data_IF_712037152879
#
_entry.id   IF_712037152879
#
_cell.length_a   1.000
_cell.length_b   1.000
_cell.length_c   1.000
_cell.angle_alpha   90.00
_cell.angle_beta   90.00
_cell.angle_gamma   90.00
#
_symmetry.space_group_name_H-M   'P 1'
#
loop_
_entity.id
_entity.type
_entity.pdbx_description
1 polymer ?
#
# COMPACT_ATOMS: atom_id res chain seq x y z
N UNK A 1 -15.70 -17.43 -6.63
CA UNK A 1 -14.08 -16.73 -7.40
C UNK A 1 -14.59 -15.48 -7.78
N UNK A 2 -15.31 -15.51 -8.52
CA UNK A 2 -15.95 -14.62 -9.57
C UNK A 2 -15.84 -12.63 -8.42
N UNK A 3 -16.14 -13.21 -7.29
CA UNK A 3 -15.79 -12.00 -6.41
C UNK A 3 -14.49 -11.62 -6.50
N UNK A 4 -13.60 -12.35 -6.28
CA UNK A 4 -12.33 -11.77 -5.83
C UNK A 4 -11.70 -11.72 -7.40
N UNK A 5 -12.24 -12.12 -8.56
CA UNK A 5 -11.62 -11.31 -9.43
C UNK A 5 -11.97 -10.15 -9.97
N UNK A 6 -13.38 -9.75 -9.76
CA UNK A 6 -13.56 -8.63 -9.59
C UNK A 6 -13.54 -7.25 -8.47
N UNK A 7 -12.51 -8.15 -7.12
CA UNK A 7 -12.39 -7.32 -6.39
C UNK A 7 -11.06 -6.58 -6.62
N UNK A 8 -10.27 -7.49 -7.42
CA UNK A 8 -9.02 -7.22 -7.68
C UNK A 8 -8.77 -6.22 -9.16
N UNK A 9 -10.39 -6.09 -9.70
CA UNK A 9 -10.14 -4.97 -10.92
C UNK A 9 -10.49 -3.96 -9.97
N UNK A 10 -11.88 -3.97 -9.21
CA UNK A 10 -11.80 -2.95 -8.61
C UNK A 10 -10.69 -1.93 -7.92
N UNK A 11 -9.82 -2.78 -7.04
CA UNK A 11 -8.82 -2.14 -6.75
C UNK A 11 -7.45 -1.95 -7.84
N UNK A 12 -7.52 -2.45 -8.81
CA UNK A 12 -6.68 -2.03 -10.10
C UNK A 12 -6.94 -0.78 -10.18
N UNK A 13 -7.96 -0.33 -10.30
CA UNK A 13 -8.98 0.66 -11.12
C UNK A 13 -9.09 1.87 -10.52
N UNK A 14 -9.51 1.46 -8.71
CA UNK A 14 -9.14 2.68 -7.53
C UNK A 14 -7.91 3.31 -7.73
N UNK A 15 -6.75 2.55 -7.84
CA UNK A 15 -5.16 3.24 -7.96
C UNK A 15 -4.91 3.79 -8.98
N UNK A 16 -5.06 2.92 -10.40
CA UNK A 16 -4.54 3.49 -11.71
C UNK A 16 -5.29 4.50 -11.91
N UNK A 17 -6.72 4.65 -12.42
CA UNK A 17 -7.62 5.25 -13.01
C UNK A 17 -7.74 7.03 -12.09
N UNK A 18 -8.03 6.76 -10.62
CA UNK A 18 -7.58 8.10 -10.17
C UNK A 18 -5.90 8.51 -9.89
N UNK A 19 -5.34 8.05 -9.97
CA UNK A 19 -3.71 8.36 -10.30
C UNK A 19 -3.83 9.33 -11.24
N UNK A 20 -4.39 8.52 -12.66
CA UNK A 20 -3.86 9.09 -14.02
C UNK A 20 -4.94 10.10 -14.10
N UNK A 21 -6.14 10.36 -13.71
CA UNK A 21 -7.13 11.58 -14.11
C UNK A 21 -6.69 12.69 -13.32
N UNK A 22 -5.96 12.29 -11.99
CA UNK A 22 -5.23 13.33 -10.59
C UNK A 22 -4.37 13.90 -11.52
N UNK A 23 -3.40 13.61 -12.02
CA UNK A 23 -2.24 13.90 -13.14
C UNK A 23 -2.51 14.47 -13.72
N UNK A 24 -3.10 14.14 -14.75
CA UNK A 24 -3.98 15.25 -15.82
C UNK A 24 -4.26 16.36 -16.01
N UNK A 25 -5.25 16.01 -14.77
CA UNK A 25 -6.25 17.51 -13.92
C UNK A 25 -5.46 18.20 -13.49
N UNK A 26 -4.42 18.24 -12.57
CA UNK A 26 -3.14 18.88 -11.91
C UNK A 26 -2.53 19.73 -13.11
N UNK A 27 -1.97 19.10 -14.15
CA UNK A 27 -1.72 19.54 -15.20
C UNK A 27 -2.22 20.45 -16.14
N UNK A 28 -3.40 20.15 -16.29
CA UNK A 28 -4.22 21.00 -17.21
C UNK A 28 -4.71 22.15 -16.55
N UNK A 29 -4.64 22.34 -14.98
CA UNK A 29 -4.86 23.09 -14.42
C UNK A 29 -3.75 24.42 -13.86
N UNK A 30 -2.32 23.74 -14.73
CA UNK A 30 -1.47 24.16 -14.60
C UNK A 30 -0.75 24.44 -13.40
N UNK A 31 -0.94 23.55 -12.22
CA UNK A 31 -0.87 23.79 -11.03
C UNK A 31 1.22 23.02 -10.67
N UNK A 32 1.64 23.44 -9.42
CA UNK A 32 3.21 23.52 -9.66
C UNK A 32 3.17 21.88 -9.16
N UNK A 33 4.29 21.10 -10.06
CA UNK A 33 4.56 19.90 -9.64
C UNK A 33 4.53 19.42 -8.31
N UNK A 34 5.37 19.94 -8.02
CA UNK A 34 5.50 20.08 -6.20
C UNK A 34 4.43 19.48 -5.41
N UNK A 35 3.28 20.23 -5.60
CA UNK A 35 1.98 19.82 -5.00
C UNK A 35 0.85 18.30 -5.34
N UNK A 36 1.86 18.39 -6.46
CA UNK A 36 1.15 16.39 -7.21
C UNK A 36 1.48 15.61 -6.06
N UNK A 37 2.96 15.79 -5.59
CA UNK A 37 3.91 14.86 -4.89
C UNK A 37 3.36 15.16 -3.42
N UNK A 38 2.98 16.23 -2.97
CA UNK A 38 2.47 17.06 -1.78
C UNK A 38 1.54 15.95 -1.76
N UNK A 39 0.55 15.81 -2.85
CA UNK A 39 -0.84 15.39 -2.57
C UNK A 39 -0.77 13.77 -2.25
N UNK A 40 -0.14 13.05 -3.33
CA UNK A 40 -0.26 11.66 -3.14
C UNK A 40 0.48 11.54 -1.88
N UNK A 41 1.56 12.03 -1.59
CA UNK A 41 2.12 12.06 -0.25
C UNK A 41 1.20 12.35 1.01
N UNK A 42 0.43 13.10 1.15
CA UNK A 42 -0.73 13.06 1.97
C UNK A 42 -2.08 11.98 2.34
N UNK A 43 -2.17 11.88 1.04
CA UNK A 43 -3.14 10.79 0.46
C UNK A 43 -2.88 9.68 1.31
N UNK A 44 -1.88 8.81 0.47
CA UNK A 44 -1.00 7.30 1.10
C UNK A 44 -0.90 8.17 2.56
N UNK A 45 -0.34 8.94 3.42
CA UNK A 45 -0.38 9.00 5.12
C UNK A 45 -1.66 9.01 5.90
N UNK A 46 -2.57 9.75 5.29
CA UNK A 46 -3.91 9.61 6.01
C UNK A 46 -4.84 8.58 5.55
N UNK A 47 -4.59 7.67 4.26
CA UNK A 47 -5.55 7.14 3.41
C UNK A 47 -5.24 5.54 4.34
N UNK A 48 -3.76 5.52 3.39
CA UNK A 48 -3.31 4.02 3.96
C UNK A 48 -2.50 3.99 5.21
N UNK A 49 -2.77 4.79 6.35
CA UNK A 49 -2.15 5.40 7.63
C UNK A 49 -3.22 5.04 8.21
N UNK A 50 -3.70 6.71 8.40
CA UNK A 50 -4.49 6.83 9.77
C UNK A 50 -5.78 5.90 9.66
N UNK A 51 -6.65 6.19 8.36
CA UNK A 51 -7.68 5.70 8.05
C UNK A 51 -8.02 4.10 8.02
N UNK A 52 -6.96 3.52 7.88
CA UNK A 52 -6.49 2.22 7.79
C UNK A 52 -6.62 1.44 9.56
N UNK A 53 -5.78 2.24 10.08
CA UNK A 53 -6.30 2.23 11.95
C UNK A 53 -7.67 2.25 11.97
N UNK A 54 -8.28 3.44 11.56
CA UNK A 54 -9.73 3.66 12.30
C UNK A 54 -10.53 3.28 11.73
N UNK A 55 -10.62 2.18 10.21
CA UNK A 55 -11.20 1.30 9.97
C UNK A 55 -11.21 0.02 10.56
N UNK A 56 -9.90 -0.29 10.81
CA UNK A 56 -9.49 -1.66 11.43
C UNK A 56 -10.51 -1.64 12.82
N UNK A 57 -10.08 -0.55 13.70
CA UNK A 57 -10.47 -0.53 15.34
C UNK A 57 -12.12 -0.28 14.78
N UNK A 58 -12.69 0.39 13.43
CA UNK A 58 -13.97 0.51 13.76
C UNK A 58 -14.78 -0.73 13.16
N UNK A 59 -14.22 -1.71 12.43
CA UNK A 59 -14.34 -2.96 12.03
C UNK A 59 -14.58 -4.03 12.89
N UNK A 60 -13.64 -4.33 14.44
CA UNK A 60 -13.19 -4.45 15.43
C UNK A 60 -14.84 -4.24 16.42
N UNK A 61 -15.04 -3.12 16.49
CA UNK A 61 -15.98 -2.53 17.19
C UNK A 61 -17.41 -2.91 16.49
N UNK A 62 -17.42 -3.06 15.01
CA UNK A 62 -18.79 -3.61 14.64
C UNK A 62 -18.87 -5.22 14.90
N UNK A 63 -18.29 -6.10 15.09
CA UNK A 63 -17.98 -7.34 15.31
C UNK A 63 -18.27 -7.58 16.47
N UNK A 64 -17.22 -7.34 17.33
CA UNK A 64 -17.14 -7.43 19.33
C UNK A 64 -18.21 -6.64 19.83
N UNK A 65 -18.28 -5.77 19.81
CA UNK A 65 -19.40 -4.57 20.30
C UNK A 65 -20.51 -4.61 20.27
N UNK A 66 -20.94 -4.92 18.87
CA UNK A 66 -22.40 -4.46 18.43
C UNK A 66 -22.95 -5.83 18.01
N UNK A 67 -22.00 -6.86 17.84
CA UNK A 67 -22.64 -8.25 17.86
C UNK A 67 -23.37 -8.74 16.21
N UNK A 68 -22.75 -7.88 15.46
CA UNK A 68 -23.54 -7.34 13.99
C UNK A 68 -22.90 -8.84 13.26
N UNK A 69 -22.08 -9.63 13.65
CA UNK A 69 -21.75 -10.62 12.43
C UNK A 69 -20.35 -9.95 12.04
N UNK A 70 -19.65 -11.58 11.46
CA UNK A 70 -18.27 -11.36 10.48
C UNK A 70 -18.54 -10.43 9.22
N UNK A 71 -19.64 -10.43 8.87
CA UNK A 71 -20.17 -9.61 7.48
C UNK A 71 -20.33 -8.45 7.80
N UNK A 72 -20.38 -7.75 8.43
CA UNK A 72 -20.91 -6.00 9.27
C UNK A 72 -19.63 -4.94 8.60
N UNK A 73 -18.18 -5.30 8.56
CA UNK A 73 -17.20 -4.37 8.21
C UNK A 73 -17.31 -4.09 6.60
N UNK A 74 -17.65 -5.30 6.58
CA UNK A 74 -18.18 -5.48 4.44
C UNK A 74 -19.50 -4.63 4.57
N UNK A 75 -20.55 -4.75 4.79
CA UNK A 75 -21.53 -3.50 4.88
C UNK A 75 -21.59 -2.23 4.94
N UNK A 76 -20.57 -1.76 6.16
CA UNK A 76 -19.96 -0.61 6.21
C UNK A 76 -19.16 0.24 5.02
N UNK A 77 -18.44 -0.78 4.94
CA UNK A 77 -17.39 -0.35 3.65
C UNK A 77 -18.50 0.26 2.50
N UNK A 78 -19.38 -0.85 1.92
CA UNK A 78 -20.43 -0.70 1.08
C UNK A 78 -20.96 0.65 0.76
N UNK A 79 -21.19 1.18 2.20
CA UNK A 79 -21.64 2.15 2.87
C UNK A 79 -21.13 3.54 2.51
N UNK A 80 -19.43 3.51 2.88
CA UNK A 80 -18.51 4.08 2.50
C UNK A 80 -18.36 4.49 1.45
N UNK A 81 -18.13 3.07 0.10
CA UNK A 81 -18.05 3.42 -1.20
C UNK A 81 -19.06 3.81 -1.44
N UNK A 82 -20.65 3.90 -1.26
CA UNK A 82 -21.76 4.63 -1.78
C UNK A 82 -21.16 6.10 -1.87
N UNK A 83 -20.88 6.40 -0.51
CA UNK A 83 -21.16 8.05 -0.18
C UNK A 83 -19.67 8.57 -1.45
N UNK A 84 -18.74 7.35 -1.16
CA UNK A 84 -17.70 8.30 -2.11
C UNK A 84 -18.04 8.29 -3.78
N UNK A 85 -18.66 7.37 -3.96
CA UNK A 85 -19.00 7.52 -5.54
C UNK A 85 -19.73 8.16 -5.39
N UNK A 86 -21.01 8.71 -4.89
CA UNK A 86 -21.70 10.10 -4.92
C UNK A 86 -21.10 11.42 -5.08
N UNK A 87 -19.76 11.57 -4.18
CA UNK A 87 -19.10 12.81 -3.78
C UNK A 87 -18.16 12.94 -5.14
N UNK A 88 -17.62 11.73 -6.13
CA UNK A 88 -17.13 12.25 -7.37
C UNK A 88 -18.22 11.80 -8.38
N UNK A 89 -18.99 11.69 -8.44
CA UNK A 89 -20.18 11.60 -9.73
C UNK A 89 -20.71 13.57 -9.15
N UNK A 90 -20.60 14.06 -8.23
CA UNK A 90 -21.16 15.60 -8.02
C UNK A 90 -19.90 16.21 -7.96
N UNK A 91 -18.66 15.82 -7.79
CA UNK A 91 -17.61 16.85 -8.01
C UNK A 91 -16.35 16.76 -8.72
N UNK A 92 -16.57 15.87 -9.66
CA UNK A 92 -15.29 15.11 -10.49
C UNK A 92 -15.87 15.59 -12.06
N UNK A 93 -15.59 16.39 -12.70
CA UNK A 93 -15.79 16.72 -14.20
C UNK A 93 -14.95 15.40 -14.86
N UNK A 94 -15.75 14.84 -15.89
CA UNK A 94 -15.02 13.86 -16.62
C UNK A 94 -14.01 14.68 -17.58
N UNK A 95 -12.44 13.65 -17.59
CA UNK A 95 -11.53 13.95 -18.35
C UNK A 95 -10.88 12.75 -19.07
N UNK A 96 -11.17 13.54 -19.97
CA UNK A 96 -11.10 11.89 -21.36
C UNK A 96 -9.88 12.26 -21.72
N UNK A 97 -8.65 12.81 -21.00
CA UNK A 97 -6.94 13.34 -21.84
C UNK A 97 -7.49 13.86 -23.32
N UNK A 98 -6.33 14.06 -23.88
CA UNK A 98 -6.23 14.88 -25.03
C UNK A 98 -6.49 14.01 -25.89
N UNK A 99 -7.57 14.84 -26.66
CA UNK A 99 -8.43 13.94 -27.72
C UNK A 99 -7.42 13.82 -29.00
N UNK A 100 -6.37 14.71 -29.23
CA UNK A 100 -5.36 14.55 -30.05
C UNK A 100 -4.46 13.30 -30.25
N UNK A 101 -4.63 12.69 -28.75
CA UNK A 101 -3.46 11.56 -28.90
C UNK A 101 -4.18 10.57 -28.57
N UNK A 102 -5.13 10.29 -29.31
CA UNK A 102 -6.13 9.05 -29.53
C UNK A 102 -5.54 7.77 -30.42
N UNK A 103 -4.27 7.28 -29.75
CA UNK A 103 -3.32 6.21 -30.25
C UNK A 103 -4.07 4.74 -29.74
N UNK A 104 -3.99 3.76 -31.15
CA UNK A 104 -4.79 2.58 -31.03
C UNK A 104 -4.10 1.93 -29.33
N UNK A 105 -4.24 1.36 -28.11
CA UNK A 105 -3.96 0.72 -27.40
C UNK A 105 -3.05 -0.21 -27.27
N UNK A 106 -2.68 -0.99 -28.32
CA UNK A 106 -1.62 -1.66 -28.90
C UNK A 106 -0.17 -0.75 -29.01
N UNK A 107 -0.64 0.38 -29.55
CA UNK A 107 0.43 1.23 -29.70
C UNK A 107 0.81 1.62 -28.65
N UNK A 108 0.12 2.08 -27.92
CA UNK A 108 0.57 2.57 -26.48
C UNK A 108 1.15 1.20 -25.59
N UNK A 109 0.80 0.25 -25.50
CA UNK A 109 1.35 -1.08 -24.70
C UNK A 109 2.27 -1.33 -25.05
N UNK A 110 2.55 -1.58 -26.35
CA UNK A 110 4.23 -1.11 -27.04
C UNK A 110 4.91 -0.45 -26.70
N UNK A 111 4.37 0.95 -26.73
CA UNK A 111 5.31 1.80 -26.36
C UNK A 111 5.67 2.08 -24.96
N UNK A 112 5.15 1.69 -23.97
CA UNK A 112 5.18 1.76 -22.66
C UNK A 112 6.26 0.01 -22.50
N UNK A 113 6.26 -0.61 -22.78
CA UNK A 113 7.02 -2.38 -23.11
C UNK A 113 8.43 -1.70 -23.44
N UNK A 114 8.62 -0.92 -24.26
CA UNK A 114 9.98 -0.69 -24.98
C UNK A 114 10.50 0.31 -24.43
N UNK A 115 9.69 1.30 -23.66
CA UNK A 115 10.20 2.23 -22.83
C UNK A 115 10.77 1.60 -21.64
N UNK A 116 10.05 0.61 -20.87
CA UNK A 116 10.53 -0.43 -19.65
C UNK A 116 11.97 -1.11 -19.94
N UNK A 117 11.42 -1.82 -21.85
CA UNK A 117 12.80 -2.58 -22.15
C UNK A 117 14.00 -1.74 -22.48
N UNK A 118 14.25 -0.17 -22.69
CA UNK A 118 15.03 -0.09 -22.85
C UNK A 118 16.12 0.67 -21.78
N UNK A 119 15.11 1.19 -21.02
CA UNK A 119 15.87 1.62 -19.77
C UNK A 119 15.80 0.68 -18.59
N UNK A 120 17.31 0.18 -18.34
CA UNK A 120 17.79 -0.77 -16.78
C UNK A 120 17.47 0.14 -15.74
N UNK A 121 17.17 0.94 -15.53
CA UNK A 121 16.46 1.66 -13.98
C UNK A 121 15.21 1.38 -14.08
N UNK A 122 14.55 1.71 -15.08
CA UNK A 122 13.10 1.56 -14.68
C UNK A 122 12.31 -0.10 -14.93
N UNK A 123 13.67 -0.96 -15.48
CA UNK A 123 13.13 -1.95 -15.65
C UNK A 123 13.36 -2.61 -14.29
N UNK A 124 14.58 -2.15 -13.69
CA UNK A 124 15.25 -2.36 -11.96
C UNK A 124 14.40 -2.31 -11.09
N UNK A 125 13.75 -0.83 -11.49
CA UNK A 125 12.75 -0.35 -10.24
C UNK A 125 11.27 -0.90 -10.31
N UNK A 126 10.66 -1.40 -11.32
CA UNK A 126 9.59 -2.20 -11.68
C UNK A 126 9.69 -3.60 -11.16
N UNK A 127 11.09 -4.31 -10.94
CA UNK A 127 11.57 -5.77 -10.39
C UNK A 127 11.72 -5.49 -9.00
N UNK A 128 12.24 -4.84 -8.66
CA UNK A 128 12.34 -4.59 -6.93
C UNK A 128 11.05 -4.07 -6.71
N UNK A 129 10.08 -3.10 -7.44
CA UNK A 129 8.83 -2.77 -6.38
C UNK A 129 7.92 -4.44 -6.51
N UNK A 130 7.64 -5.04 -7.44
CA UNK A 130 7.41 -6.25 -7.94
C UNK A 130 7.55 -7.22 -6.81
N UNK A 131 8.84 -7.47 -6.69
CA UNK A 131 8.76 -8.63 -5.44
C UNK A 131 8.88 -8.06 -4.22
N UNK A 132 9.06 -6.67 -3.57
CA UNK A 132 8.74 -5.81 -2.87
C UNK A 132 6.88 -6.28 -1.88
N UNK A 133 6.81 -6.17 -3.42
CA UNK A 133 4.86 -5.96 -2.98
C UNK A 133 4.28 -7.21 -2.81
N UNK A 134 4.93 -8.42 -3.59
CA UNK A 134 4.63 -10.15 -3.80
C UNK A 134 4.97 -10.04 -2.86
N UNK A 135 6.08 -10.03 -1.75
CA UNK A 135 6.75 -10.22 0.13
C UNK A 135 5.14 -9.67 0.50
N UNK A 136 4.85 -8.20 0.51
CA UNK A 136 3.76 -7.59 1.54
C UNK A 136 2.56 -8.66 1.58
N UNK A 137 2.37 -8.90 0.01
CA UNK A 137 1.11 -9.47 -0.44
C UNK A 137 1.49 -11.07 0.51
N UNK A 138 2.11 -11.46 0.76
CA UNK A 138 2.40 -13.00 1.14
C UNK A 138 2.21 -13.14 2.62
N UNK A 139 2.92 -11.88 3.34
CA UNK A 139 3.00 -11.77 4.30
C UNK A 139 1.50 -11.12 5.10
N UNK A 140 0.60 -10.32 4.58
CA UNK A 140 -0.48 -9.78 4.81
C UNK A 140 -1.44 -10.97 4.93
N UNK A 141 -1.35 -11.91 3.67
CA UNK A 141 -2.20 -13.20 3.20
C UNK A 141 -1.79 -14.45 4.73
N UNK A 142 -1.09 -14.47 5.05
CA UNK A 142 -0.18 -15.56 6.18
C UNK A 142 0.02 -14.93 7.49
N UNK A 143 0.02 -14.12 8.05
CA UNK A 143 -0.11 -13.67 9.46
C UNK A 143 -1.13 -13.86 10.35
N UNK A 144 -1.88 -14.08 9.62
CA UNK A 144 -3.63 -13.86 10.62
C UNK A 144 -3.26 -15.74 10.58
N UNK A 145 -3.18 -16.96 9.96
CA UNK A 145 -3.31 -18.31 10.26
C UNK A 145 -1.78 -18.57 11.19
N UNK A 146 -0.69 -17.59 10.83
CA UNK A 146 -0.04 -17.85 11.35
C UNK A 146 0.17 -17.80 12.85
N UNK A 147 -0.48 -16.83 13.89
CA UNK A 147 -0.59 -16.42 14.65
C UNK A 147 -2.25 -17.00 15.57
N UNK A 148 -2.77 -17.52 14.82
CA UNK A 148 -4.03 -18.38 15.54
C UNK A 148 -3.79 -19.96 14.19
N UNK A 149 -2.84 -20.65 14.80
CA UNK A 149 -2.64 -21.69 14.25
C UNK A 149 -3.95 -22.49 14.86
N UNK A 150 -4.28 -22.82 16.38
CA UNK A 150 -5.49 -23.38 16.69
C UNK A 150 -6.48 -22.43 17.25
N UNK A 151 -7.17 -21.58 16.61
CA UNK A 151 -8.36 -20.87 16.61
C UNK A 151 -8.52 -20.00 18.06
N UNK A 152 -7.23 -19.58 18.32
CA UNK A 152 -6.80 -18.57 19.18
C UNK A 152 -7.71 -17.44 19.24
N UNK A 153 -8.51 -17.18 20.44
CA UNK A 153 -9.18 -15.46 20.28
C UNK A 153 -7.87 -14.43 20.22
N UNK A 154 -7.32 -14.12 19.20
CA UNK A 154 -6.52 -12.57 19.32
C UNK A 154 -7.23 -11.72 18.54
N UNK A 155 -6.99 -10.53 19.18
CA UNK A 155 -7.43 -9.02 18.88
C UNK A 155 -6.87 -8.69 17.76
N UNK A 156 -6.96 -9.44 15.89
CA UNK A 156 -6.65 -9.28 14.59
C UNK A 156 -6.53 -7.38 14.84
N UNK A 157 -7.86 -6.91 14.67
CA UNK A 157 -7.78 -5.44 13.92
C UNK A 157 -6.87 -4.82 14.55
N UNK A 158 -6.20 -5.05 16.44
CA UNK A 158 -5.27 -4.12 16.99
C UNK A 158 -3.98 -4.61 16.86
N UNK A 159 -3.86 -5.58 16.03
CA UNK A 159 -2.43 -6.10 15.75
C UNK A 159 -2.02 -5.13 14.02
N UNK A 160 -3.50 -5.55 13.18
CA UNK A 160 -3.44 -4.59 12.11
C UNK A 160 -2.95 -3.28 12.40
N UNK A 161 -3.84 -2.75 13.68
CA UNK A 161 -3.60 -1.28 13.58
C UNK A 161 -2.20 -1.05 14.48
N UNK A 162 -1.19 -1.86 14.71
CA UNK A 162 0.12 -1.86 15.36
C UNK A 162 0.72 -2.24 14.17
N UNK A 163 0.51 -2.78 12.80
CA UNK A 163 1.39 -2.67 11.77
C UNK A 163 1.02 -1.52 10.94
N UNK A 164 0.20 -1.24 10.83
CA UNK A 164 -0.16 0.19 10.05
C UNK A 164 0.37 1.08 10.87
N UNK A 165 0.23 1.53 12.32
CA UNK A 165 1.10 2.79 12.71
C UNK A 165 2.72 2.60 12.63
N UNK A 166 3.21 1.06 12.68
CA UNK A 166 4.52 1.08 12.48
C UNK A 166 5.07 1.70 10.77
N UNK A 167 4.15 1.40 10.13
CA UNK A 167 4.40 1.79 8.95
C UNK A 167 3.97 3.51 8.19
N UNK A 168 3.25 3.77 9.35
CA UNK A 168 3.39 5.36 9.31
C UNK A 168 4.76 6.14 9.98
N UNK A 169 5.30 5.18 10.99
CA UNK A 169 6.61 5.70 11.99
C UNK A 169 7.60 5.58 10.75
N UNK A 170 7.48 4.16 10.12
CA UNK A 170 8.44 4.21 8.61
C UNK A 170 8.73 5.66 7.65
N UNK A 171 7.22 5.44 7.46
CA UNK A 171 7.13 6.88 6.24
C UNK A 171 7.65 8.47 6.88
N UNK A 172 7.17 8.51 7.81
CA UNK A 172 7.78 9.68 8.34
C UNK A 172 9.10 9.60 8.81
N UNK A 173 9.71 8.39 9.05
CA UNK A 173 11.46 8.83 9.05
C UNK A 173 11.56 8.54 7.87
N UNK A 174 11.43 8.24 6.93
CA UNK A 174 12.00 8.19 5.01
C UNK A 174 11.60 9.54 4.35
N UNK A 175 9.98 9.80 5.20
CA UNK A 175 10.18 11.18 5.01
C UNK A 175 11.28 12.53 5.13
N UNK A 176 11.56 12.29 6.76
CA UNK A 176 12.62 13.12 7.05
C UNK A 176 13.80 12.94 6.92
N UNK A 177 14.35 11.53 6.51
CA UNK A 177 15.82 11.27 5.34
C UNK A 177 16.04 12.11 4.64
N UNK A 178 14.96 11.73 3.50
CA UNK A 178 14.57 12.58 2.45
C UNK A 178 15.08 14.16 2.52
N UNK A 179 13.80 14.72 3.19
CA UNK A 179 14.36 16.60 3.82
C UNK A 179 15.86 16.57 3.72
N UNK A 180 16.24 15.28 4.02
CA UNK A 180 18.55 15.76 3.82
C UNK A 180 18.38 15.68 2.83
N UNK A 181 19.25 16.72 1.78
CA UNK A 181 19.88 16.64 0.16
C UNK A 181 21.27 15.85 0.59
N UNK A 182 21.90 16.02 1.82
CA UNK A 182 23.27 14.99 1.91
C UNK A 182 23.31 13.51 2.04
N UNK A 183 21.96 12.63 2.11
CA UNK A 183 22.13 11.74 1.61
C UNK A 183 21.35 10.82 0.82
N UNK A 184 22.28 9.84 -0.23
CA UNK A 184 21.35 9.29 -1.26
C UNK A 184 20.64 8.34 -0.87
N UNK A 185 19.77 8.08 -1.63
CA UNK A 185 18.70 6.73 -1.62
C UNK A 185 19.06 6.07 -1.84
N UNK A 186 20.01 5.76 -3.19
CA UNK A 186 20.25 4.54 -2.95
C UNK A 186 21.05 3.67 -1.82
N UNK A 187 21.99 4.63 -0.56
CA UNK A 187 22.59 3.72 0.24
C UNK A 187 21.69 3.48 1.77
N UNK A 188 21.01 4.18 1.66
CA UNK A 188 19.95 3.28 3.14
C UNK A 188 18.78 3.19 2.46
N UNK A 189 18.48 2.90 1.00
CA UNK A 189 17.62 1.52 0.67
C UNK A 189 17.91 0.40 0.55
N UNK A 190 19.46 0.60 0.53
CA UNK A 190 19.92 -0.94 0.56
C UNK A 190 20.13 -1.88 1.90
N UNK A 191 20.26 -0.74 3.12
CA UNK A 191 19.92 -1.03 4.34
C UNK A 191 18.83 -1.72 4.99
N UNK A 192 17.52 -0.76 4.12
CA UNK A 192 16.37 -1.22 4.63
C UNK A 192 15.62 -2.92 3.98
N UNK A 193 16.40 -3.06 2.85
CA UNK A 193 16.24 -4.15 1.99
C UNK A 193 16.94 -5.36 2.69
N UNK A 194 18.51 -4.91 3.15
CA UNK A 194 19.12 -5.92 4.17
C UNK A 194 17.74 -6.38 5.23
N UNK A 195 17.47 -5.29 6.07
CA UNK A 195 17.39 -5.70 7.46
C UNK A 195 16.18 -6.25 7.11
N UNK A 196 15.07 -5.91 6.17
CA UNK A 196 13.62 -6.49 5.75
C UNK A 196 14.26 -7.91 5.12
N UNK A 197 15.08 -8.31 4.73
CA UNK A 197 15.20 -9.72 4.40
C UNK A 197 15.69 -10.47 5.23
N UNK A 198 15.92 -9.74 6.39
CA UNK A 198 17.08 -10.75 7.61
C UNK A 198 15.83 -10.96 8.52
N UNK A 199 14.38 -9.80 8.68
CA UNK A 199 13.51 -9.88 9.69
C UNK A 199 12.78 -10.84 8.85
N UNK A 200 12.29 -11.03 7.59
CA UNK A 200 11.77 -12.12 6.96
C UNK A 200 11.78 -13.04 7.32
N UNK A 201 13.25 -13.76 7.28
CA UNK A 201 14.17 -14.94 7.91
C UNK A 201 13.94 -15.29 8.91
N UNK A 202 13.88 -14.46 9.73
CA UNK A 202 13.87 -14.65 11.17
C UNK A 202 13.01 -15.79 11.48
N UNK A 203 11.29 -15.59 11.00
CA UNK A 203 10.77 -17.08 11.16
C UNK A 203 11.02 -18.46 10.98
N UNK A 204 11.48 -18.35 9.88
CA UNK A 204 12.41 -19.78 9.11
C UNK A 204 13.27 -19.95 10.01
N UNK A 205 14.20 -19.49 10.85
CA UNK A 205 15.06 -19.98 11.74
C UNK A 205 14.88 -20.39 13.45
N UNK A 206 13.72 -19.59 13.55
CA UNK A 206 13.05 -19.61 14.64
C UNK A 206 12.20 -20.71 15.21
N UNK A 207 11.38 -21.14 14.14
CA UNK A 207 10.68 -22.06 14.36
C UNK A 207 10.80 -23.51 15.50
N UNK A 208 12.00 -23.89 15.69
CA UNK A 208 12.02 -24.51 16.83
C UNK A 208 12.29 -24.41 18.05
N UNK A 209 11.88 -23.22 18.91
CA UNK A 209 11.67 -22.75 20.15
C UNK A 209 10.46 -22.02 20.15
N UNK A 210 9.69 -23.35 20.78
CA UNK A 210 8.15 -22.96 21.51
C UNK A 210 7.32 -21.96 22.26
N UNK A 211 8.15 -21.03 22.72
CA UNK A 211 7.54 -20.08 23.79
C UNK A 211 7.92 -18.21 23.55
N UNK A 212 9.49 -18.41 23.36
CA UNK A 212 10.08 -16.56 23.07
C UNK A 212 9.74 -16.14 21.85
N UNK A 213 8.93 -17.03 20.82
CA UNK A 213 8.79 -17.43 19.51
C UNK A 213 7.35 -16.23 18.96
N UNK A 214 6.94 -15.95 19.91
CA UNK A 214 5.33 -15.27 19.60
C UNK A 214 5.35 -14.00 19.49
N UNK A 215 6.08 -13.25 20.67
CA UNK A 215 5.90 -11.75 20.92
C UNK A 215 7.31 -11.15 20.28
N UNK A 216 8.43 -11.90 20.18
CA UNK A 216 9.52 -11.50 19.27
C UNK A 216 9.58 -11.59 17.49
N UNK A 217 8.85 -12.58 17.50
CA UNK A 217 8.42 -13.07 15.75
C UNK A 217 7.00 -11.99 15.72
N UNK A 218 5.90 -11.83 16.66
CA UNK A 218 5.82 -10.13 16.53
C UNK A 218 5.56 -9.12 15.95
N UNK A 219 7.35 -8.98 16.77
CA UNK A 219 7.94 -7.54 16.81
C UNK A 219 8.83 -7.36 15.36
N UNK A 220 9.70 -8.78 15.02
CA UNK A 220 10.18 -9.08 13.84
C UNK A 220 9.46 -8.71 12.59
N UNK A 221 8.09 -9.25 12.50
CA UNK A 221 7.20 -9.02 11.47
C UNK A 221 6.86 -7.97 11.53
N UNK A 222 6.57 -6.57 12.31
CA UNK A 222 6.10 -5.51 12.64
C UNK A 222 6.88 -4.53 12.39
N UNK A 223 8.61 -4.94 12.30
CA UNK A 223 9.52 -4.31 11.79
C UNK A 223 9.93 -4.68 10.46
N UNK A 224 9.42 -5.85 9.93
CA UNK A 224 9.75 -5.70 8.23
C UNK A 224 8.11 -5.45 7.72
N UNK A 225 7.43 -4.98 8.04
CA UNK A 225 6.02 -4.70 7.76
C UNK A 225 6.37 -2.80 7.31
N UNK A 226 6.90 -2.43 8.74
CA UNK A 226 7.48 -1.26 8.58
C UNK A 226 8.31 -0.69 7.47
N UNK A 227 9.60 -1.54 8.11
CA UNK A 227 10.65 -1.26 6.79
C UNK A 227 10.31 -1.46 5.27
N UNK A 228 9.20 -2.73 5.36
CA UNK A 228 8.91 -2.62 4.13
C UNK A 228 8.14 -1.68 3.24
N UNK A 229 6.91 -1.06 3.90
CA UNK A 229 5.99 -0.04 3.47
C UNK A 229 7.20 1.48 3.43
N UNK A 230 8.05 1.50 3.97
CA UNK A 230 9.05 2.45 3.57
C UNK A 230 9.67 2.52 2.52
N UNK A 231 9.54 1.51 1.94
CA UNK A 231 10.15 0.97 0.57
C UNK A 231 9.12 1.67 -0.50
N UNK A 232 7.89 1.66 -0.40
CA UNK A 232 6.79 1.69 -1.09
C UNK A 232 6.21 2.87 -1.22
N UNK A 233 6.51 4.04 -0.45
CA UNK A 233 6.54 5.50 -0.29
C UNK A 233 7.54 5.95 -1.25
N UNK A 234 8.60 5.67 -0.96
CA UNK A 234 9.73 5.85 -2.26
C UNK A 234 9.33 5.88 -3.53
N UNK A 235 8.80 4.63 -4.02
CA UNK A 235 8.25 4.22 -5.70
C UNK A 235 7.27 5.35 -6.20
N UNK A 236 6.38 5.63 -4.98
CA UNK A 236 5.42 6.83 -5.21
C UNK A 236 5.67 7.86 -6.09
N UNK A 237 6.89 7.96 -5.64
CA UNK A 237 7.48 9.81 -6.38
C UNK A 237 7.45 10.01 -7.70
N UNK A 238 7.31 10.80 -8.83
CA UNK A 238 8.06 10.82 -10.29
C UNK A 238 9.77 11.20 -10.01
N UNK A 239 10.96 10.73 -10.28
CA UNK A 239 12.48 10.65 -10.76
C UNK A 239 11.73 12.23 -11.31
#
# INVERSE_FOLDING_TARGET
MVGRVLGGIATSLLFSAFESWLVAEHFKRGFDQQWLSLTFSKAIFLGNGLVAIVAGLFGNFLVDSLNLGPVSPFDAAGIFLAIGMAVILSSWTENYGDPSESKDLLTQFKGAAVAIASDEKIALLGAIQSLFEGSMYTFVFLWTPALSPNDEDIPHGFIFATFMLASMLGSSIAARLLARSSVKVESYMQIVFVVSSASLLLPILTNGSKVAASHLQAVFNFLAFALLKLVLVFSGRPL
#
